data_IF_294703675955
#
_entry.id   IF_294703675955
#
_cell.length_a   1.000
_cell.length_b   1.000
_cell.length_c   1.000
_cell.angle_alpha   90.00
_cell.angle_beta   90.00
_cell.angle_gamma   90.00
#
_symmetry.space_group_name_H-M   'P 1'
#
loop_
_entity.id
_entity.type
_entity.pdbx_description
1 polymer ?
#
# COMPACT_ATOMS: atom_id res chain seq x y z
N UNK A 1 -7.79 -22.05 5.44
CA UNK A 1 -8.88 -21.29 4.81
C UNK A 1 -8.14 -19.71 4.51
N UNK A 2 -9.25 -19.04 3.47
CA UNK A 2 -9.17 -18.15 3.24
C UNK A 2 -9.59 -16.75 4.34
N UNK A 3 -8.69 -16.04 5.07
CA UNK A 3 -9.73 -14.95 6.12
C UNK A 3 -10.38 -13.93 5.30
N UNK A 4 -11.47 -14.12 5.68
CA UNK A 4 -12.79 -13.41 5.29
C UNK A 4 -12.59 -12.07 5.67
N UNK A 5 -12.31 -11.44 4.31
CA UNK A 5 -12.13 -9.76 4.33
C UNK A 5 -13.80 -9.22 4.84
N UNK A 6 -14.09 -8.64 5.68
CA UNK A 6 -15.41 -8.36 6.44
C UNK A 6 -15.64 -7.05 5.68
N UNK A 7 -17.09 -7.66 4.81
CA UNK A 7 -17.97 -6.45 4.11
C UNK A 7 -17.63 -5.33 4.25
N UNK A 8 -16.81 -4.57 3.21
CA UNK A 8 -16.58 -2.97 2.97
C UNK A 8 -17.98 -1.93 3.49
N UNK A 9 -17.59 -1.52 5.02
CA UNK A 9 -18.63 -0.37 5.16
C UNK A 9 -18.50 0.75 3.53
N UNK A 10 -19.91 0.96 4.03
CA UNK A 10 -20.23 2.22 2.76
C UNK A 10 -19.29 2.91 2.95
N UNK A 11 -18.22 3.65 2.10
CA UNK A 11 -17.56 4.75 2.03
C UNK A 11 -15.88 4.37 1.74
N UNK A 12 -15.47 2.89 2.25
CA UNK A 12 -14.19 2.83 2.13
C UNK A 12 -13.90 2.71 0.59
N UNK A 13 -12.13 2.92 0.48
CA UNK A 13 -11.97 2.94 -1.39
C UNK A 13 -12.33 1.06 -1.37
N UNK A 14 -12.75 0.96 -2.63
CA UNK A 14 -12.88 -0.77 -3.16
C UNK A 14 -11.34 -0.33 -3.54
N UNK A 15 -10.29 -1.91 -3.28
CA UNK A 15 -9.49 -2.58 -3.25
C UNK A 15 -9.78 -4.08 -3.84
N UNK A 16 -9.37 -3.98 -5.38
CA UNK A 16 -9.87 -5.69 -6.52
C UNK A 16 -8.62 -6.30 -5.46
N UNK A 17 -9.39 -7.96 -5.08
CA UNK A 17 -9.28 -8.90 -4.20
C UNK A 17 -8.03 -9.60 -5.12
N UNK A 18 -7.56 -9.52 -6.42
CA UNK A 18 -7.57 -9.97 -7.57
C UNK A 18 -5.53 -9.16 -7.15
N UNK A 19 -5.75 -7.59 -7.05
CA UNK A 19 -4.51 -7.19 -6.91
C UNK A 19 -3.97 -6.69 -5.47
N UNK A 20 -5.12 -7.37 -4.29
CA UNK A 20 -4.36 -7.47 -3.03
C UNK A 20 -3.84 -8.68 -2.76
N UNK A 21 -4.60 -9.61 -3.20
CA UNK A 21 -3.73 -11.32 -3.79
C UNK A 21 -2.31 -11.46 -3.80
N UNK A 22 -2.49 -9.80 -4.89
CA UNK A 22 -0.66 -10.22 -5.87
C UNK A 22 0.31 -9.24 -4.42
N UNK A 23 -0.67 -8.32 -4.05
CA UNK A 23 0.52 -7.51 -2.73
C UNK A 23 0.84 -8.35 -1.65
N UNK A 24 -0.10 -9.32 -1.27
CA UNK A 24 0.17 -10.53 -0.08
C UNK A 24 0.88 -11.10 -0.11
N UNK A 25 0.96 -11.70 -1.72
CA UNK A 25 2.45 -12.44 -2.55
C UNK A 25 3.40 -11.98 -2.85
N UNK A 26 3.68 -10.33 -3.21
CA UNK A 26 4.99 -10.05 -3.10
C UNK A 26 5.35 -9.65 -1.30
N UNK A 27 4.38 -9.58 -0.61
CA UNK A 27 4.80 -9.26 0.80
C UNK A 27 5.38 -10.33 1.58
N UNK A 28 5.07 -11.64 1.48
CA UNK A 28 5.05 -12.80 1.53
C UNK A 28 6.67 -13.19 1.02
N UNK A 29 6.59 -13.06 -0.30
CA UNK A 29 7.90 -13.56 -0.38
C UNK A 29 9.25 -11.85 -0.38
N UNK A 30 8.56 -11.34 0.21
CA UNK A 30 9.84 -10.28 1.21
C UNK A 30 10.33 -9.16 -0.30
N UNK A 31 9.63 -9.86 -1.27
CA UNK A 31 9.86 -8.87 -2.85
C UNK A 31 9.77 -7.92 -2.57
N UNK A 32 10.50 -6.68 -1.71
CA UNK A 32 10.50 -4.86 -1.93
C UNK A 32 9.77 -4.25 -2.63
N UNK A 33 10.74 -4.67 -4.12
CA UNK A 33 10.57 -3.91 -5.27
C UNK A 33 9.01 -4.08 -5.71
N UNK A 34 8.42 -5.19 -6.13
CA UNK A 34 7.39 -5.18 -6.30
C UNK A 34 6.04 -4.87 -5.72
N UNK A 35 6.17 -5.28 -4.49
CA UNK A 35 5.50 -4.63 -3.22
C UNK A 35 5.22 -3.43 -3.24
N UNK A 36 6.34 -2.48 -3.39
CA UNK A 36 5.89 -0.95 -3.49
C UNK A 36 5.41 -0.89 -4.71
N UNK A 37 6.11 -0.85 -6.41
CA UNK A 37 5.06 -0.68 -7.41
C UNK A 37 3.58 -1.19 -7.20
N UNK A 38 3.03 -1.97 -6.62
CA UNK A 38 1.64 -2.54 -6.39
C UNK A 38 1.23 -1.57 -5.51
N UNK A 39 2.31 -1.17 -4.40
CA UNK A 39 1.13 -0.18 -3.55
C UNK A 39 0.91 1.40 -4.19
N UNK A 40 2.11 1.58 -4.86
CA UNK A 40 1.65 2.88 -5.65
C UNK A 40 1.03 2.72 -6.49
N UNK A 41 1.01 1.81 -7.08
CA UNK A 41 -0.66 2.07 -8.00
C UNK A 41 -1.60 2.11 -7.31
N UNK A 42 -2.08 1.90 -6.06
CA UNK A 42 -3.18 2.20 -5.41
C UNK A 42 -3.83 3.77 -5.24
N UNK A 43 -4.79 4.06 -5.47
CA UNK A 43 -5.08 5.77 -4.76
C UNK A 43 -4.68 5.73 -3.41
N UNK A 44 -4.76 5.15 -2.43
CA UNK A 44 -4.13 5.65 -1.13
C UNK A 44 -3.24 4.51 -0.79
N UNK A 45 -1.47 4.95 -0.40
CA UNK A 45 -0.46 4.30 0.02
C UNK A 45 -0.79 4.32 1.47
N UNK A 46 -0.27 3.62 1.70
CA UNK A 46 -0.32 2.76 3.49
C UNK A 46 0.59 3.87 4.78
N UNK A 47 1.46 4.32 3.99
CA UNK A 47 2.43 5.41 4.93
C UNK A 47 2.24 6.28 3.98
N UNK A 48 2.10 7.20 4.56
CA UNK A 48 2.17 8.98 4.20
C UNK A 48 3.91 9.40 4.55
N UNK A 49 4.23 10.14 3.76
CA UNK A 49 5.75 10.74 3.13
C UNK A 49 5.93 11.40 2.18
N UNK A 50 7.38 12.01 2.24
CA UNK A 50 7.66 12.89 1.01
C UNK A 50 8.26 11.73 0.00
N UNK A 51 8.92 10.53 0.49
CA UNK A 51 9.19 9.65 -0.42
C UNK A 51 8.83 9.13 -1.34
N UNK A 52 7.17 9.16 -0.76
CA UNK A 52 5.74 7.76 -1.27
C UNK A 52 6.13 9.14 -2.73
N UNK A 53 5.48 10.45 -2.15
CA UNK A 53 5.29 11.35 -3.17
C UNK A 53 6.19 11.63 -4.65
N UNK A 54 7.55 11.61 -3.87
CA UNK A 54 8.69 11.62 -4.82
C UNK A 54 8.62 10.04 -6.02
N UNK A 55 8.71 8.89 -5.55
CA UNK A 55 8.28 7.79 -6.04
C UNK A 55 7.22 7.64 -7.02
N UNK A 56 5.94 8.18 -6.62
CA UNK A 56 4.79 8.26 -7.44
C UNK A 56 5.25 8.95 -8.91
N UNK A 57 5.41 10.05 -8.33
CA UNK A 57 6.17 10.82 -9.55
C UNK A 57 7.22 10.30 -10.83
N UNK A 58 7.91 9.61 -9.63
CA UNK A 58 9.35 8.93 -10.83
C UNK A 58 9.24 7.72 -10.39
N UNK A 59 9.27 6.35 -10.63
CA UNK A 59 9.08 5.03 -10.31
C UNK A 59 10.34 4.46 -10.82
N UNK A 60 11.47 5.21 -11.74
CA UNK A 60 12.65 5.12 -11.71
C UNK A 60 13.33 5.20 -10.51
N UNK A 61 13.11 5.95 -9.78
CA UNK A 61 13.81 6.37 -8.31
C UNK A 61 13.54 5.25 -7.65
N UNK A 62 13.22 4.35 -7.59
CA UNK A 62 12.87 3.15 -6.86
C UNK A 62 14.33 2.17 -6.73
N UNK A 63 14.45 2.18 -8.44
CA UNK A 63 15.70 1.25 -8.98
C UNK A 63 17.23 1.94 -8.57
N UNK A 64 17.19 3.10 -8.62
CA UNK A 64 17.76 3.85 -8.24
C UNK A 64 18.33 4.02 -6.45
N UNK A 65 17.34 4.14 -6.08
CA UNK A 65 17.23 4.53 -4.31
C UNK A 65 17.08 3.20 -3.66
N UNK A 66 17.92 1.75 -3.53
CA UNK A 66 17.50 0.90 -2.59
C UNK A 66 17.36 0.83 -1.37
N UNK A 67 17.77 1.98 -0.76
CA UNK A 67 18.21 2.42 0.67
C UNK A 67 16.65 2.72 1.19
N UNK A 68 15.89 3.93 0.23
CA UNK A 68 14.27 4.23 0.10
C UNK A 68 13.92 3.32 0.61
N UNK A 69 13.24 2.06 -0.86
CA UNK A 69 12.79 1.14 -0.71
C UNK A 69 12.66 0.18 0.46
N UNK A 70 13.64 -0.09 1.26
CA UNK A 70 13.94 -1.14 2.02
C UNK A 70 13.42 -0.17 3.09
N UNK A 71 13.95 1.26 3.71
CA UNK A 71 13.22 2.13 4.72
C UNK A 71 11.69 1.72 4.86
N UNK A 72 11.22 2.21 3.42
CA UNK A 72 9.65 1.85 3.30
C UNK A 72 9.05 0.32 3.45
N UNK A 73 9.58 -0.55 3.37
CA UNK A 73 9.32 -1.98 3.07
C UNK A 73 9.75 -2.80 4.84
N UNK A 74 10.42 -2.15 5.60
CA UNK A 74 10.67 -2.34 6.95
C UNK A 74 9.58 -1.23 7.70
N UNK A 75 8.64 -0.42 7.50
CA UNK A 75 7.75 0.00 7.87
C UNK A 75 6.46 -0.28 7.54
N UNK A 76 6.55 -1.05 6.11
CA UNK A 76 5.33 -1.87 5.83
C UNK A 76 5.24 -3.29 6.67
N UNK A 77 7.05 -3.75 6.72
CA UNK A 77 6.87 -5.29 7.53
C UNK A 77 6.46 -5.08 9.03
N UNK A 78 6.28 -3.69 9.55
CA UNK A 78 6.34 -3.65 11.41
C UNK A 78 4.89 -3.12 11.18
N UNK A 79 4.04 -2.89 10.39
CA UNK A 79 2.38 -2.64 10.43
C UNK A 79 1.99 -3.77 10.24
N UNK A 80 2.21 -5.11 9.70
CA UNK A 80 1.70 -5.94 9.33
C UNK A 80 0.90 -5.55 8.07
N UNK A 81 0.45 -6.74 7.31
CA UNK A 81 -0.59 -6.90 5.81
C UNK A 81 -1.62 -6.53 6.20
N UNK A 82 -2.34 -6.76 7.46
CA UNK A 82 -3.77 -6.40 7.99
C UNK A 82 -3.74 -4.39 8.05
N UNK A 83 -2.56 -4.01 8.79
CA UNK A 83 -2.84 -2.77 8.49
C UNK A 83 -2.67 -1.59 7.48
N UNK A 84 -1.52 -2.61 6.52
CA UNK A 84 -1.48 -1.78 5.11
C UNK A 84 -2.70 -1.90 4.44
N UNK A 85 -3.73 -2.90 5.07
CA UNK A 85 -5.11 -3.75 3.71
C UNK A 85 -5.77 -1.89 4.24
N UNK A 86 -5.97 -2.08 6.09
CA UNK A 86 -7.35 -1.02 6.59
C UNK A 86 -7.03 0.63 5.88
N UNK A 87 -5.00 0.71 5.77
CA UNK A 87 -4.57 2.24 5.24
C UNK A 87 -5.12 2.64 4.07
N UNK A 88 -4.91 1.24 3.21
CA UNK A 88 -4.95 1.77 1.92
C UNK A 88 -6.56 1.55 1.39
N UNK A 89 -7.23 1.19 1.96
CA UNK A 89 -8.79 1.30 2.35
C UNK A 89 -9.55 2.28 2.72
N UNK A 90 -8.52 3.30 3.36
CA UNK A 90 -9.39 4.24 4.33
C UNK A 90 -9.75 5.08 3.12
N UNK A 91 -11.47 5.56 3.73
CA UNK A 91 -12.17 6.32 2.69
C UNK A 91 -11.14 7.81 2.28
N UNK A 92 -11.48 8.18 0.84
CA UNK A 92 -11.14 9.40 0.52
C UNK A 92 -11.87 10.24 1.92
N UNK A 93 -10.67 11.10 2.33
CA UNK A 93 -10.84 12.10 2.86
C UNK A 93 -11.76 13.20 2.68
N UNK A 94 -12.77 13.02 2.46
CA UNK A 94 -14.03 14.06 1.85
C UNK A 94 -13.62 15.48 3.07
N UNK A 95 -12.60 15.85 2.55
CA UNK A 95 -12.39 17.66 2.90
C UNK A 95 -13.73 18.24 3.96
N UNK A 96 -13.71 18.26 5.09
CA UNK A 96 -14.46 19.35 6.03
C UNK A 96 -15.55 20.24 5.08
N UNK A 97 -16.58 20.38 4.97
CA UNK A 97 -17.54 21.14 5.15
C UNK A 97 -19.16 20.43 5.56
N UNK A 98 -18.97 20.68 7.15
CA UNK A 98 -20.04 20.93 7.99
C UNK A 98 -20.24 22.74 8.02
#
# INVERSE_FOLDING_TARGET
MFQVYPIIPKGLREIDSKTWSNIEYHFKQKDNLALIIRLLHLDLFPIKGSDIAYLKRDGSALKRNPRTINRICGRLYEMELNKIFEKCSEPKETNRQA
#
